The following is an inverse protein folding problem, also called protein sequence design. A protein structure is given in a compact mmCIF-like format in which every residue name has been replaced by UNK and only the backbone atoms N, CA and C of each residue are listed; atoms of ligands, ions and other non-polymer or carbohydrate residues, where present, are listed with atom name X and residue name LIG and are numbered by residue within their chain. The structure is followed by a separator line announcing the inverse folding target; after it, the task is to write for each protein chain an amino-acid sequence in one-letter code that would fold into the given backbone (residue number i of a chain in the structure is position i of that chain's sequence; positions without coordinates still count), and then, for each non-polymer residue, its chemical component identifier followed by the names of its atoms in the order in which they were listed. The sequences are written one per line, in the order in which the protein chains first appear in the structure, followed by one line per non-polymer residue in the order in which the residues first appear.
data_IF_165406891966
#
_entry.id   IF_165406891966
#
_cell.length_a   1.000
_cell.length_b   1.000
_cell.length_c   1.000
_cell.angle_alpha   90.00
_cell.angle_beta   90.00
_cell.angle_gamma   90.00
#
_symmetry.space_group_name_H-M   'P 1'
#
loop_
_entity.id
_entity.type
_entity.pdbx_description
1 polymer ?
#
# COMPACT_ATOMS: atom_id res chain seq x y z
N UNK A 1 19.95 -25.89 13.26
CA UNK A 1 20.20 -24.29 13.21
C UNK A 1 20.14 -24.15 11.90
N UNK A 2 18.82 -23.49 11.19
CA UNK A 2 18.28 -23.21 10.19
C UNK A 2 19.79 -22.12 9.83
N UNK A 3 20.26 -22.21 8.66
CA UNK A 3 20.95 -21.12 7.95
C UNK A 3 20.65 -19.46 7.69
N UNK A 4 20.66 -18.66 7.93
CA UNK A 4 20.32 -17.70 7.75
C UNK A 4 20.33 -17.21 6.10
N UNK A 5 21.85 -17.98 5.00
CA UNK A 5 21.84 -18.14 3.70
C UNK A 5 20.75 -18.94 2.81
N UNK A 6 19.94 -19.37 3.63
CA UNK A 6 19.28 -20.78 3.29
C UNK A 6 17.78 -20.63 2.38
N UNK A 7 17.86 -20.61 1.19
CA UNK A 7 17.03 -20.15 0.46
C UNK A 7 15.37 -20.64 0.99
N UNK A 8 14.85 -19.66 1.11
CA UNK A 8 13.67 -19.55 1.29
C UNK A 8 12.50 -19.84 0.72
N UNK A 9 12.17 -19.05 -0.42
CA UNK A 9 11.67 -18.75 -1.44
C UNK A 9 11.80 -18.74 -2.97
N UNK A 10 11.44 -19.72 -3.67
CA UNK A 10 11.80 -19.03 -5.43
C UNK A 10 10.90 -18.38 -5.96
N UNK A 11 10.66 -16.97 -6.15
CA UNK A 11 9.94 -16.49 -7.27
C UNK A 11 9.95 -15.56 -8.14
N UNK A 12 9.21 -16.41 -8.97
CA UNK A 12 9.46 -15.86 -10.70
C UNK A 12 8.79 -14.40 -10.75
N UNK A 13 9.65 -13.50 -11.75
CA UNK A 13 9.36 -12.63 -12.14
C UNK A 13 8.85 -13.19 -13.50
N UNK A 14 8.28 -11.67 -14.71
CA UNK A 14 8.28 -11.81 -15.89
C UNK A 14 9.27 -10.85 -16.69
N UNK A 15 10.29 -11.26 -16.95
CA UNK A 15 11.37 -10.99 -17.10
C UNK A 15 11.12 -9.55 -17.98
N UNK A 16 11.49 -8.58 -18.74
CA UNK A 16 12.12 -7.72 -19.53
C UNK A 16 11.93 -8.55 -21.21
N UNK A 17 12.78 -9.74 -20.36
CA UNK A 17 13.41 -10.68 -21.63
C UNK A 17 12.29 -11.80 -21.73
N UNK A 18 11.95 -12.18 -22.99
CA UNK A 18 10.57 -13.04 -23.21
C UNK A 18 10.97 -14.56 -21.96
N UNK A 19 11.74 -14.59 -21.19
CA UNK A 19 11.75 -15.77 -20.09
C UNK A 19 11.21 -15.54 -18.92
N UNK A 20 10.52 -15.91 -17.85
CA UNK A 20 10.66 -16.07 -16.50
C UNK A 20 11.90 -16.24 -15.79
N UNK A 21 12.22 -15.24 -14.99
CA UNK A 21 13.35 -15.64 -13.98
C UNK A 21 13.17 -15.77 -12.76
N UNK A 22 13.74 -17.27 -12.29
CA UNK A 22 13.47 -17.03 -10.86
C UNK A 22 14.78 -16.43 -9.98
N UNK A 23 13.77 -15.82 -8.90
CA UNK A 23 14.72 -15.08 -8.10
C UNK A 23 14.76 -16.05 -6.48
N UNK A 24 15.59 -16.28 -6.32
CA UNK A 24 16.36 -17.10 -5.08
C UNK A 24 16.31 -16.16 -3.91
N UNK A 25 15.15 -16.16 -2.85
CA UNK A 25 15.30 -15.38 -1.84
C UNK A 25 15.49 -16.21 -0.38
N UNK A 26 16.53 -15.61 0.05
CA UNK A 26 17.22 -16.63 0.85
C UNK A 26 16.38 -16.02 2.23
N UNK A 27 15.92 -16.46 3.48
CA UNK A 27 14.83 -16.33 4.81
C UNK A 27 15.85 -14.97 5.27
N UNK A 28 17.58 -14.61 5.24
CA UNK A 28 17.34 -13.57 5.78
C UNK A 28 17.17 -11.76 5.11
N UNK A 29 16.76 -12.32 3.93
CA UNK A 29 16.34 -11.78 2.93
C UNK A 29 14.54 -11.10 3.37
N UNK A 30 13.68 -11.64 3.95
CA UNK A 30 12.27 -11.80 4.31
C UNK A 30 12.34 -10.91 5.51
N UNK A 31 13.45 -12.07 6.72
CA UNK A 31 13.35 -11.94 7.87
C UNK A 31 14.15 -10.15 8.11
N UNK A 32 14.82 -9.68 7.01
CA UNK A 32 15.15 -8.32 7.41
C UNK A 32 13.67 -7.05 6.79
N UNK A 33 13.54 -7.72 6.09
CA UNK A 33 12.32 -6.89 5.42
C UNK A 33 11.00 -6.44 6.29
N UNK A 34 11.11 -8.37 7.15
CA UNK A 34 9.74 -8.62 8.22
C UNK A 34 10.46 -7.95 9.48
N UNK A 35 11.58 -7.55 10.02
CA UNK A 35 12.60 -6.51 10.81
C UNK A 35 12.00 -5.27 10.93
N UNK A 36 12.29 -5.05 9.63
CA UNK A 36 11.70 -3.48 8.94
C UNK A 36 9.87 -3.16 9.19
N UNK A 37 9.33 -3.96 9.12
CA UNK A 37 7.60 -3.75 9.12
C UNK A 37 7.36 -3.63 10.27
N UNK A 38 7.85 -4.71 11.32
CA UNK A 38 7.15 -4.48 12.73
C UNK A 38 7.86 -3.47 13.51
N UNK A 39 8.84 -2.78 13.20
CA UNK A 39 9.62 -1.47 13.89
C UNK A 39 8.90 -0.14 13.43
N UNK A 40 8.30 -0.46 11.76
CA UNK A 40 8.33 1.19 10.91
C UNK A 40 6.41 0.94 11.06
N UNK A 41 5.67 -0.16 11.01
CA UNK A 41 4.44 0.00 10.91
C UNK A 41 3.60 -0.53 12.19
N UNK A 42 2.69 0.45 12.14
CA UNK A 42 1.91 0.36 13.96
C UNK A 42 0.65 -0.72 13.97
N UNK A 43 1.39 -1.96 13.60
CA UNK A 43 0.18 -3.38 13.76
C UNK A 43 0.88 -4.11 15.09
N UNK A 44 -0.21 -4.60 15.57
CA UNK A 44 -0.20 -5.38 16.94
C UNK A 44 -0.68 -6.43 17.00
N UNK A 45 -1.33 -7.46 18.00
CA UNK A 45 -1.65 -8.69 18.07
C UNK A 45 -3.31 -8.31 18.02
N UNK A 46 -4.00 -9.34 17.36
CA UNK A 46 -5.44 -8.55 17.13
C UNK A 46 -6.22 -7.74 15.95
N UNK A 47 -5.26 -6.80 15.50
CA UNK A 47 -4.85 -6.13 14.08
C UNK A 47 -5.68 -7.09 13.50
N UNK A 48 -6.40 -6.57 12.57
CA UNK A 48 -6.88 -7.01 11.41
C UNK A 48 -6.79 -6.33 9.81
N UNK A 49 -6.01 -7.33 8.50
CA UNK A 49 -6.22 -7.16 7.07
C UNK A 49 -7.04 -7.77 6.44
N UNK A 50 -6.90 -7.23 5.24
CA UNK A 50 -7.50 -7.87 4.71
C UNK A 50 -6.78 -8.29 3.42
N UNK A 51 -6.61 -8.95 3.28
CA UNK A 51 -5.38 -10.09 1.71
C UNK A 51 -6.25 -10.16 0.46
N UNK A 52 -5.94 -8.91 -0.28
CA UNK A 52 -6.81 -8.81 -1.78
C UNK A 52 -5.32 -9.28 -2.68
N UNK A 53 -4.04 -9.08 -2.32
CA UNK A 53 -2.86 -9.13 -3.79
C UNK A 53 -2.56 -10.59 -3.88
N UNK A 54 -2.22 -10.83 -4.86
CA UNK A 54 -1.64 -12.49 -5.25
C UNK A 54 -0.37 -13.03 -4.14
N UNK A 55 -0.71 -13.58 -3.48
CA UNK A 55 0.88 -14.76 -2.38
C UNK A 55 1.77 -15.21 -3.49
N UNK A 56 1.85 -15.11 -4.71
CA UNK A 56 2.21 -15.24 -5.86
C UNK A 56 3.52 -14.36 -5.92
N UNK A 57 2.81 -13.05 -5.50
CA UNK A 57 4.05 -11.69 -5.35
C UNK A 57 4.56 -11.70 -4.00
N UNK A 58 5.86 -11.36 -4.26
CA UNK A 58 6.51 -11.18 -3.01
C UNK A 58 5.67 -9.79 -2.04
N UNK A 59 5.00 -9.11 -2.85
CA UNK A 59 4.33 -7.56 -2.00
C UNK A 59 3.34 -8.28 -1.26
N UNK A 60 2.57 -8.83 -1.70
CA UNK A 60 1.18 -9.94 -1.09
C UNK A 60 2.00 -11.13 -0.05
N UNK A 61 3.27 -11.07 -0.90
CA UNK A 61 3.69 -12.43 0.88
C UNK A 61 4.13 -12.26 1.70
N UNK A 62 5.10 -10.80 1.40
CA UNK A 62 5.68 -10.28 2.68
C UNK A 62 4.56 -9.66 3.28
N UNK A 63 3.79 -8.58 3.15
CA UNK A 63 3.08 -7.80 3.97
C UNK A 63 1.82 -7.86 3.96
N UNK A 64 1.00 -8.31 3.02
CA UNK A 64 -0.43 -9.41 3.26
C UNK A 64 -0.11 -10.04 4.15
N UNK A 65 0.84 -11.00 4.39
CA UNK A 65 0.69 -12.46 5.11
C UNK A 65 2.11 -12.68 6.14
N UNK A 66 3.43 -12.82 5.53
CA UNK A 66 4.02 -13.34 6.37
C UNK A 66 4.52 -11.88 7.70
N UNK A 67 4.20 -11.04 7.75
CA UNK A 67 4.81 -9.22 8.60
C UNK A 67 2.83 -9.44 9.28
N UNK A 68 2.12 -9.84 8.58
CA UNK A 68 0.76 -9.72 9.90
C UNK A 68 1.03 -10.90 10.49
N UNK A 69 1.58 -11.64 9.81
CA UNK A 69 1.46 -13.23 10.93
C UNK A 69 2.36 -13.66 11.77
N UNK A 70 3.87 -12.74 11.74
CA UNK A 70 3.96 -12.20 12.57
C UNK A 70 4.11 -11.31 13.79
N UNK A 71 3.17 -10.65 13.40
CA UNK A 71 2.29 -9.68 14.24
C UNK A 71 1.33 -10.14 15.02
N UNK A 72 1.01 -10.89 15.14
CA UNK A 72 -0.11 -11.49 15.85
C UNK A 72 -1.63 -11.13 15.19
N UNK A 73 -1.66 -10.42 13.70
CA UNK A 73 -2.89 -10.28 13.04
C UNK A 73 -3.95 -10.82 12.32
N UNK A 74 -5.11 -10.62 12.42
CA UNK A 74 -5.59 -11.16 11.85
C UNK A 74 -5.99 -11.41 10.29
N UNK A 75 -5.83 -12.11 9.27
CA UNK A 75 -5.87 -12.10 7.95
C UNK A 75 -7.18 -12.45 7.42
N UNK A 76 -7.83 -11.99 6.49
CA UNK A 76 -8.77 -11.81 6.13
C UNK A 76 -8.72 -12.23 3.98
N UNK A 77 -8.89 -13.60 4.07
CA UNK A 77 -8.48 -13.62 2.56
C UNK A 77 -9.84 -13.06 1.86
N UNK A 78 -9.29 -12.40 0.44
CA UNK A 78 -10.98 -12.47 -0.23
C UNK A 78 -10.72 -13.75 -1.28
N UNK A 79 -12.04 -14.49 -1.06
CA UNK A 79 -12.51 -15.51 -1.59
C UNK A 79 -13.06 -15.33 -3.46
N UNK A 80 -13.52 -13.94 -3.75
CA UNK A 80 -13.45 -13.69 -4.65
C UNK A 80 -12.48 -12.39 -5.38
N UNK A 81 -12.68 -12.70 -6.91
CA UNK A 81 -11.58 -12.00 -7.91
C UNK A 81 -11.64 -10.26 -7.08
N UNK A 82 -10.62 -9.73 -6.67
CA UNK A 82 -10.76 -8.19 -6.32
C UNK A 82 -11.26 -7.23 -6.97
N UNK A 83 -12.71 -6.25 -7.01
CA UNK A 83 -12.67 -5.38 -7.79
C UNK A 83 -13.14 -4.07 -6.81
N UNK A 84 -13.32 -3.45 -6.99
CA UNK A 84 -13.69 -2.08 -6.26
C UNK A 84 -15.09 -2.35 -5.05
N UNK A 85 -15.93 -3.10 -5.71
CA UNK A 85 -17.06 -3.25 -4.84
C UNK A 85 -16.78 -4.10 -3.69
N UNK A 86 -15.89 -5.54 -4.41
CA UNK A 86 -15.53 -6.58 -3.51
C UNK A 86 -14.86 -6.28 -2.37
N UNK A 87 -13.87 -5.28 -3.23
CA UNK A 87 -12.59 -4.57 -1.30
C UNK A 87 -13.66 -4.06 -0.89
N UNK A 88 -14.20 -3.02 -0.84
CA UNK A 88 -15.06 -1.97 -0.45
C UNK A 88 -15.89 -2.57 0.43
N UNK A 89 -16.66 -3.29 0.67
CA UNK A 89 -17.58 -4.48 1.16
C UNK A 89 -16.56 -5.05 2.27
N UNK A 90 -15.50 -5.80 1.44
CA UNK A 90 -14.40 -6.46 2.48
C UNK A 90 -13.84 -5.78 4.05
N UNK A 91 -13.76 -4.35 2.77
CA UNK A 91 -13.32 -3.13 4.03
C UNK A 91 -14.26 -2.54 5.44
N UNK A 92 -15.44 -2.77 4.85
CA UNK A 92 -16.72 -2.81 5.64
C UNK A 92 -16.44 -3.18 6.24
N UNK A 93 -16.18 -4.69 6.49
CA UNK A 93 -16.70 -5.73 7.32
C UNK A 93 -15.65 -6.12 8.31
N UNK A 94 -14.59 -6.06 7.90
CA UNK A 94 -13.21 -6.27 8.55
C UNK A 94 -12.37 -5.27 9.53
N UNK A 95 -12.86 -3.60 8.60
CA UNK A 95 -12.30 -2.40 9.14
C UNK A 95 -10.64 -2.82 9.79
N UNK A 96 -9.75 -2.81 8.32
CA UNK A 96 -8.44 -2.97 8.25
C UNK A 96 -7.50 -2.06 9.28
N UNK A 97 -7.09 -2.26 9.78
CA UNK A 97 -6.17 -1.26 10.71
C UNK A 97 -4.50 -0.66 9.69
N UNK A 98 -4.72 -1.86 8.58
CA UNK A 98 -3.70 -0.94 7.67
C UNK A 98 -4.14 -1.50 6.32
N UNK A 99 -3.63 -1.24 4.96
CA UNK A 99 -3.84 -1.34 4.13
C UNK A 99 -2.94 -1.63 3.16
N UNK A 100 -2.95 -2.57 2.66
CA UNK A 100 -1.70 -3.06 1.12
C UNK A 100 -2.53 -2.80 0.10
N UNK A 101 -2.03 -1.65 -0.84
CA UNK A 101 -2.58 -1.78 -2.12
C UNK A 101 -1.47 -1.45 -3.22
N UNK A 102 -2.27 -1.55 -4.57
CA UNK A 102 -1.15 -1.66 -5.62
C UNK A 102 -2.32 -0.12 -6.50
N UNK A 103 -1.47 0.34 -6.71
CA UNK A 103 -2.01 1.97 -7.60
C UNK A 103 -3.80 1.65 -7.97
N UNK A 104 -3.58 0.74 -9.42
CA UNK A 104 -4.90 0.67 -9.95
C UNK A 104 -6.15 0.22 -8.82
N UNK A 105 -5.97 -0.44 -7.94
CA UNK A 105 -6.93 -0.70 -6.56
C UNK A 105 -7.55 0.87 -6.17
N UNK A 106 -6.39 1.85 -5.53
CA UNK A 106 -7.36 3.04 -5.18
C UNK A 106 -7.40 3.77 -6.28
N UNK A 107 -6.64 3.89 -7.26
CA UNK A 107 -7.23 4.59 -8.83
C UNK A 107 -8.58 4.51 -9.50
N UNK A 108 -8.87 3.08 -9.13
CA UNK A 108 -10.22 2.89 -9.96
C UNK A 108 -11.36 3.26 -8.75
N UNK A 109 -11.36 3.01 -6.91
CA UNK A 109 -11.56 3.50 -6.29
C UNK A 109 -11.85 4.86 -6.53
N UNK A 110 -11.23 6.17 -6.28
CA UNK A 110 -11.36 7.32 -6.29
C UNK A 110 -12.25 7.79 -7.76
N UNK A 111 -11.54 7.09 -8.87
CA UNK A 111 -11.93 8.08 -9.67
C UNK A 111 -13.63 7.63 -10.35
N UNK A 112 -13.98 5.89 -9.72
CA UNK A 112 -15.45 5.95 -9.72
C UNK A 112 -16.29 6.15 -8.80
N UNK A 113 -15.44 6.45 -7.84
CA UNK A 113 -16.50 6.92 -6.56
C UNK A 113 -16.43 8.36 -5.42
N UNK A 114 -15.67 9.25 -5.98
CA UNK A 114 -14.68 10.34 -5.55
C UNK A 114 -14.77 11.58 -6.79
N UNK A 115 -13.89 11.55 -7.55
CA UNK A 115 -14.15 12.08 -8.74
C UNK A 115 -15.12 12.61 -9.11
N UNK A 116 -16.22 11.99 -9.93
CA UNK A 116 -17.48 12.74 -10.30
C UNK A 116 -18.21 13.10 -9.58
N UNK A 117 -18.08 13.39 -7.98
CA UNK A 117 -19.11 14.32 -7.00
C UNK A 117 -18.14 15.30 -7.26
N UNK A 118 -17.14 15.58 -7.10
CA UNK A 118 -16.03 16.76 -6.99
C UNK A 118 -16.05 17.72 -8.61
N UNK A 119 -16.46 16.98 -9.64
CA UNK A 119 -16.26 17.51 -11.03
C UNK A 119 -17.50 17.94 -11.25
N UNK A 120 -18.49 18.07 -10.50
CA UNK A 120 -20.16 19.30 -11.00
C UNK A 120 -19.11 20.08 -10.93
N UNK A 121 -19.96 21.53 -11.54
CA UNK A 121 -20.08 22.98 -12.12
C UNK A 121 -20.18 23.21 -10.67
N UNK A 122 -21.10 22.86 -9.75
CA UNK A 122 -21.49 23.50 -8.68
C UNK A 122 -20.52 23.15 -7.08
N UNK A 123 -19.62 22.00 -7.19
CA UNK A 123 -18.86 22.00 -6.54
C UNK A 123 -17.24 22.20 -6.89
N UNK A 124 -16.78 22.19 -8.08
CA UNK A 124 -16.20 23.33 -8.37
C UNK A 124 -15.86 24.81 -8.03
N UNK A 125 -16.98 25.48 -8.09
CA UNK A 125 -17.05 26.55 -7.70
C UNK A 125 -17.29 26.76 -5.84
N UNK A 126 -17.71 25.86 -5.11
CA UNK A 126 -17.41 25.40 -3.89
C UNK A 126 -16.52 25.29 -3.42
N UNK A 127 -15.58 25.10 -4.27
CA UNK A 127 -14.04 24.64 -3.78
C UNK A 127 -12.92 26.06 -4.11
N UNK A 128 -13.61 26.76 -4.65
CA UNK A 128 -12.76 28.01 -4.78
C UNK A 128 -13.38 28.90 -3.51
N UNK A 129 -14.46 29.01 -2.81
CA UNK A 129 -14.77 29.45 -1.69
C UNK A 129 -13.75 29.27 -0.39
N UNK A 130 -12.93 30.07 0.43
CA UNK A 130 -12.07 29.75 1.64
C UNK A 130 -13.03 29.06 2.36
N UNK A 131 -13.02 28.34 3.41
CA UNK A 131 -13.63 27.97 4.83
C UNK A 131 -14.75 26.75 4.39
N UNK A 132 -15.61 27.25 3.26
CA UNK A 132 -15.94 25.71 2.63
C UNK A 132 -14.98 24.81 1.87
N UNK A 133 -14.18 25.35 1.04
CA UNK A 133 -13.29 24.20 0.24
C UNK A 133 -12.93 23.08 1.75
N UNK A 134 -12.29 23.87 2.51
CA UNK A 134 -12.14 23.20 3.74
C UNK A 134 -12.97 22.20 3.90
N UNK A 135 -14.09 22.66 4.40
CA UNK A 135 -15.15 21.93 5.39
C UNK A 135 -15.54 20.43 4.08
N UNK A 136 -15.39 20.72 2.30
CA UNK A 136 -15.48 19.85 1.70
C UNK A 136 -14.61 18.70 1.48
N UNK A 137 -13.46 19.35 1.45
CA UNK A 137 -12.11 18.15 1.93
C UNK A 137 -12.06 17.48 2.92
N UNK A 138 -12.65 18.10 4.11
CA UNK A 138 -12.58 17.08 5.43
C UNK A 138 -13.93 16.02 5.07
N UNK A 139 -15.18 16.38 4.52
CA UNK A 139 -16.18 15.11 4.22
C UNK A 139 -16.06 14.59 3.31
N UNK A 140 -15.24 15.12 2.45
CA UNK A 140 -14.39 14.13 1.30
C UNK A 140 -13.50 12.79 2.05
N UNK A 141 -12.42 13.24 2.58
CA UNK A 141 -11.78 12.57 3.50
C UNK A 141 -12.39 11.52 4.51
N UNK A 142 -13.81 11.90 5.19
CA UNK A 142 -14.02 11.32 6.21
C UNK A 142 -14.98 10.32 5.34
N UNK A 143 -15.54 10.21 4.56
CA UNK A 143 -16.31 9.52 3.16
C UNK A 143 -15.17 8.47 3.23
N UNK A 144 -13.99 9.06 2.18
CA UNK A 144 -13.00 7.79 1.71
C UNK A 144 -12.56 7.09 2.67
N UNK A 145 -12.08 7.42 3.76
CA UNK A 145 -11.87 7.09 4.96
C UNK A 145 -12.75 5.54 5.20
N UNK A 146 -14.21 6.12 5.62
CA UNK A 146 -15.11 5.42 6.11
C UNK A 146 -15.31 4.14 4.71
N UNK A 147 -15.37 4.60 3.42
CA UNK A 147 -15.11 3.56 2.62
C UNK A 147 -13.73 2.33 2.74
N UNK A 148 -12.96 2.87 3.06
CA UNK A 148 -11.22 1.83 3.78
C UNK A 148 -11.74 1.07 5.18
N UNK A 149 -13.26 1.48 5.68
CA UNK A 149 -12.99 0.60 6.89
C UNK A 149 -13.23 1.34 8.13
N UNK A 150 -12.59 2.82 7.76
CA UNK A 150 -12.45 3.95 8.88
C UNK A 150 -11.08 3.56 10.03
N UNK A 151 -10.91 2.69 10.21
CA UNK A 151 -9.81 1.85 11.35
C UNK A 151 -8.52 2.08 10.70
N UNK A 152 -8.08 2.30 9.61
CA UNK A 152 -6.57 1.90 9.14
C UNK A 152 -5.80 3.46 9.33
N UNK A 153 -4.27 2.79 9.87
CA UNK A 153 -3.72 3.74 10.57
C UNK A 153 -2.86 4.56 8.30
N UNK A 154 -2.95 3.96 7.60
CA UNK A 154 -2.46 3.98 6.40
C UNK A 154 -2.55 3.51 5.27
N UNK A 155 -2.80 3.65 4.05
CA UNK A 155 -2.64 2.94 2.98
C UNK A 155 -1.00 2.85 2.38
N UNK A 156 -0.40 1.54 2.28
CA UNK A 156 0.88 1.72 1.66
C UNK A 156 0.65 1.24 0.28
N UNK A 157 0.44 1.92 -0.69
CA UNK A 157 0.59 1.87 -2.07
C UNK A 157 1.80 1.60 -2.89
N UNK A 158 1.90 0.20 -3.55
CA UNK A 158 3.53 -0.52 -4.29
C UNK A 158 3.37 -1.25 -5.39
N UNK A 159 4.13 -1.68 -5.74
CA UNK A 159 4.19 -2.27 -6.79
C UNK A 159 3.87 -1.91 -8.39
N UNK A 160 3.59 -0.67 -8.34
CA UNK A 160 3.50 -0.01 -9.54
C UNK A 160 3.49 1.79 -9.61
N UNK A 161 4.20 2.69 -10.43
CA UNK A 161 3.97 4.13 -10.42
C UNK A 161 2.26 4.31 -10.01
N UNK A 162 2.38 5.06 -9.18
CA UNK A 162 0.93 6.11 -8.53
C UNK A 162 0.37 7.37 -9.50
N UNK A 163 -0.42 7.09 -9.69
CA UNK A 163 -0.94 8.28 -10.97
C UNK A 163 -1.01 9.65 -9.87
N UNK A 164 0.06 10.44 -10.90
CA UNK A 164 0.08 11.89 -10.06
C UNK A 164 -1.01 12.99 -9.60
N UNK A 165 -2.28 12.88 -10.48
CA UNK A 165 -3.28 13.69 -10.30
C UNK A 165 -4.15 12.81 -9.05
N UNK A 166 -3.96 11.51 -8.98
CA UNK A 166 -4.47 10.70 -7.50
C UNK A 166 -3.53 10.71 -6.44
N UNK A 167 -2.59 10.76 -6.72
CA UNK A 167 -2.09 11.89 -5.83
C UNK A 167 -1.69 13.11 -5.24
N UNK A 168 -1.76 13.49 -5.91
CA UNK A 168 -2.15 15.11 -5.50
C UNK A 168 -3.80 15.25 -5.09
N UNK A 169 -4.94 14.65 -5.27
CA UNK A 169 -5.93 14.48 -5.00
C UNK A 169 -5.89 14.01 -3.54
N UNK A 170 -5.75 12.83 -3.31
CA UNK A 170 -5.35 12.23 -1.59
C UNK A 170 -4.74 13.45 -0.79
N UNK A 171 -3.55 13.62 -1.40
CA UNK A 171 -2.74 15.03 -0.81
C UNK A 171 -3.74 16.04 -0.41
N UNK A 172 -4.48 16.51 -0.96
CA UNK A 172 -5.18 17.96 -0.82
C UNK A 172 -6.19 17.57 0.06
N UNK A 173 -6.57 16.11 0.23
CA UNK A 173 -7.35 16.34 1.32
C UNK A 173 -7.21 15.50 2.74
N UNK A 174 -5.57 15.84 2.57
CA UNK A 174 -4.70 14.82 3.85
C UNK A 174 -5.42 13.58 4.00
N UNK A 175 -5.42 12.75 2.94
CA UNK A 175 -5.63 11.22 3.19
C UNK A 175 -4.52 10.76 3.85
N UNK A 176 -4.60 9.56 4.93
CA UNK A 176 -3.26 8.93 5.24
C UNK A 176 -2.68 7.75 4.03
N UNK A 177 -1.78 8.28 3.16
CA UNK A 177 -1.41 7.44 2.05
C UNK A 177 0.05 7.45 1.88
N UNK A 178 1.20 6.11 1.29
CA UNK A 178 2.46 6.64 1.46
C UNK A 178 2.42 5.33 0.49
N UNK A 179 3.51 5.69 -0.41
CA UNK A 179 3.78 5.09 -1.64
C UNK A 179 5.06 4.11 -1.74
N UNK A 180 5.35 3.17 -1.36
CA UNK A 180 6.50 2.13 -0.85
C UNK A 180 7.10 1.93 -2.62
N UNK A 181 8.01 1.86 -2.19
CA UNK A 181 9.16 1.10 -3.55
C UNK A 181 9.96 -0.11 -3.34
N UNK A 182 9.94 -0.85 -3.98
CA UNK A 182 10.64 -2.76 -3.67
C UNK A 182 10.53 -3.22 -5.38
N UNK A 183 11.14 -4.61 -5.23
CA UNK A 183 11.30 -5.49 -6.25
C UNK A 183 11.89 -7.02 -5.81
N UNK A 184 11.38 -7.74 -6.41
CA UNK A 184 11.35 -9.00 -5.75
C UNK A 184 12.54 -9.66 -5.27
N UNK A 185 13.77 -9.07 -5.75
CA UNK A 185 14.89 -9.03 -5.95
C UNK A 185 15.42 -8.58 -4.93
N UNK A 186 14.85 -7.85 -4.10
CA UNK A 186 15.11 -6.77 -2.38
C UNK A 186 14.07 -7.74 -1.27
N UNK A 187 13.40 -8.86 -1.63
CA UNK A 187 12.51 -9.06 -0.75
C UNK A 187 11.32 -8.50 -0.25
N UNK A 188 10.86 -7.84 -0.40
CA UNK A 188 11.08 -6.85 -1.50
C UNK A 188 11.12 -5.47 -1.64
N UNK A 189 11.10 -5.05 -0.25
CA UNK A 189 10.85 -3.56 -0.15
C UNK A 189 11.98 -2.61 -0.36
N UNK A 190 12.60 -1.43 -0.95
CA UNK A 190 13.91 -0.81 -0.64
C UNK A 190 13.41 0.74 -0.18
N UNK A 191 12.07 1.10 -0.47
CA UNK A 191 12.36 2.55 0.40
C UNK A 191 10.65 2.41 0.90
N UNK A 192 10.38 3.12 2.17
CA UNK A 192 9.39 4.14 2.36
C UNK A 192 9.27 4.84 3.51
N UNK A 193 8.26 5.62 3.68
CA UNK A 193 8.20 6.41 4.95
C UNK A 193 6.70 6.55 5.53
N UNK A 194 6.42 7.05 6.51
CA UNK A 194 5.45 6.84 7.28
C UNK A 194 4.37 7.90 6.65
N UNK A 195 3.32 7.68 6.46
CA UNK A 195 2.25 8.79 5.60
C UNK A 195 2.08 10.13 6.29
N UNK A 196 2.73 10.66 7.45
CA UNK A 196 2.51 11.44 8.11
C UNK A 196 4.16 12.68 7.79
N UNK A 197 5.28 11.60 7.03
CA UNK A 197 6.52 12.47 6.80
C UNK A 197 6.23 12.22 5.73
N UNK A 198 5.85 11.42 4.93
CA UNK A 198 5.96 11.24 3.49
C UNK A 198 5.67 12.19 2.31
N UNK A 199 6.72 12.71 1.42
CA UNK A 199 6.83 13.14 0.59
C UNK A 199 6.25 13.30 -0.75
N UNK A 200 4.93 13.53 -1.21
CA UNK A 200 4.01 12.99 -2.79
C UNK A 200 5.02 13.30 -3.60
N UNK A 201 5.12 12.31 -4.94
CA UNK A 201 6.24 12.38 -5.92
C UNK A 201 7.44 10.83 -5.46
N UNK A 202 7.73 10.94 -3.78
CA UNK A 202 8.46 10.13 -3.63
C UNK A 202 8.12 8.94 -3.29
N UNK A 203 8.97 8.06 -3.38
CA UNK A 203 8.79 6.30 -3.04
C UNK A 203 9.57 6.32 -1.32
N UNK A 204 9.14 7.69 -0.58
CA UNK A 204 10.15 7.32 0.71
C UNK A 204 11.49 7.60 0.49
N UNK A 205 11.95 7.03 1.68
CA UNK A 205 13.89 6.80 2.36
C UNK A 205 14.12 5.52 1.74
N UNK A 206 15.25 5.06 1.82
CA UNK A 206 15.79 3.67 2.10
C UNK A 206 15.30 3.60 2.76
N UNK A 207 14.89 2.17 2.70
CA UNK A 207 14.57 1.70 4.55
C UNK A 207 15.92 1.22 5.04
N UNK A 208 15.37 0.96 6.73
CA UNK A 208 17.41 0.95 7.58
C UNK A 208 18.06 -0.32 7.12
N UNK A 209 17.83 -1.25 6.08
CA UNK A 209 18.73 -2.51 6.13
C UNK A 209 19.20 -2.53 4.33
N UNK A 210 18.66 -1.16 3.51
CA UNK A 210 18.90 -1.36 2.33
C UNK A 210 19.83 0.17 2.65
N UNK A 211 20.76 -0.23 1.27
CA UNK A 211 21.47 0.76 1.11
C UNK A 211 21.21 1.20 -0.63
N UNK A 212 20.99 2.80 -0.93
CA UNK A 212 20.65 2.84 -2.30
C UNK A 212 21.45 4.10 -2.89
N UNK A 213 22.35 3.58 -4.20
CA UNK A 213 22.87 4.48 -4.86
C UNK A 213 22.29 5.18 -5.99
N UNK A 214 22.78 6.23 -6.24
CA UNK A 214 22.18 6.79 -7.68
C UNK A 214 23.09 7.03 -8.73
N UNK A 215 23.07 6.43 -9.78
CA UNK A 215 25.12 6.46 -10.78
C UNK A 215 24.36 7.51 -11.65
N UNK A 216 24.90 8.41 -11.83
CA UNK A 216 24.73 9.31 -12.97
C UNK A 216 25.35 8.51 -14.31
N UNK A 217 24.63 8.45 -15.42
CA UNK A 217 24.54 7.55 -16.57
C UNK A 217 26.30 8.82 -17.30
#
# INVERSE_FOLDING_TARGET
KDSQNELLVLNYTSGTTSFSKGVMIPARALWSNMMFAINALPQKPGNRLVSMLPMAHMYGLAFEFLYQFISGCQVFFLTRMPSPKIILQAFADVKPSLVIAVPLIIEKIIKKNVLPKLETPTMKFLMHVPLVSDKIREKVREQLMNAFGGEFYEIVVGGAAFNQEIEAFMRSIEFPYTVGYGMTECAPLICYEDWKKFKAGSCGKAVTNMEVKVLSA
#
